data_IF_439318473066
#
_entry.id   IF_439318473066
#
_cell.length_a   1.000
_cell.length_b   1.000
_cell.length_c   1.000
_cell.angle_alpha   90.00
_cell.angle_beta   90.00
_cell.angle_gamma   90.00
#
_symmetry.space_group_name_H-M   'P 1'
#
loop_
_entity.id
_entity.type
_entity.pdbx_description
1 polymer ?
#
# COMPACT_ATOMS: atom_id res chain seq x y z
N UNK A 1 29.91 -6.63 -16.43
CA UNK A 1 28.54 -6.34 -16.41
C UNK A 1 27.50 -7.30 -16.94
N UNK A 2 26.55 -6.98 -16.54
CA UNK A 2 25.35 -8.34 -16.57
C UNK A 2 23.81 -7.24 -16.41
N UNK A 3 23.51 -6.34 -17.90
CA UNK A 3 22.37 -5.63 -17.32
C UNK A 3 21.22 -6.54 -17.66
N UNK A 4 20.85 -7.05 -16.84
CA UNK A 4 19.03 -7.71 -16.37
C UNK A 4 18.36 -6.82 -16.23
N UNK A 5 18.05 -5.80 -17.53
CA UNK A 5 16.99 -4.28 -17.24
C UNK A 5 15.74 -4.85 -18.03
N UNK A 6 15.12 -6.01 -18.27
CA UNK A 6 14.25 -6.43 -18.76
C UNK A 6 13.08 -6.89 -17.93
N UNK A 7 13.04 -6.58 -16.73
CA UNK A 7 11.66 -6.44 -15.81
C UNK A 7 11.16 -5.63 -15.14
N UNK A 8 11.43 -4.51 -15.48
CA UNK A 8 11.16 -3.09 -14.39
C UNK A 8 10.08 -2.58 -15.44
N UNK A 9 9.31 -3.18 -15.86
CA UNK A 9 8.21 -2.21 -16.75
C UNK A 9 6.72 -2.71 -16.54
N UNK A 10 6.64 -4.40 -16.27
CA UNK A 10 5.57 -4.76 -16.41
C UNK A 10 5.21 -4.85 -14.69
N UNK A 11 6.26 -4.55 -13.96
CA UNK A 11 6.11 -4.94 -12.54
C UNK A 11 5.17 -3.42 -11.97
N UNK A 12 5.77 -2.59 -13.03
CA UNK A 12 5.60 -0.77 -12.17
C UNK A 12 3.97 -0.86 -12.53
N UNK A 13 3.90 -0.64 -14.21
CA UNK A 13 2.38 -0.49 -14.15
C UNK A 13 1.62 -1.39 -13.48
N UNK A 14 2.06 -2.94 -13.01
CA UNK A 14 1.03 -3.60 -12.08
C UNK A 14 0.96 -3.70 -10.60
N UNK A 15 2.01 -2.86 -10.29
CA UNK A 15 2.07 -2.17 -8.70
C UNK A 15 1.11 -0.85 -8.73
N UNK A 16 1.44 -0.20 -9.68
CA UNK A 16 0.51 1.26 -10.06
C UNK A 16 -0.80 1.00 -9.93
N UNK A 17 -1.08 0.15 -11.16
CA UNK A 17 -2.37 -0.16 -10.64
C UNK A 17 -3.25 -0.67 -9.57
N UNK A 18 -2.41 -1.90 -8.81
CA UNK A 18 -2.89 -1.62 -7.91
C UNK A 18 -2.88 -1.27 -6.67
N UNK A 19 -2.11 -0.06 -6.28
CA UNK A 19 -2.04 0.67 -5.88
C UNK A 19 -2.67 1.94 -5.70
N UNK A 20 -3.37 2.31 -6.89
CA UNK A 20 -4.46 2.76 -7.21
C UNK A 20 -5.83 2.17 -6.96
N UNK A 21 -5.99 1.10 -7.09
CA UNK A 21 -7.75 0.16 -6.74
C UNK A 21 -7.13 0.43 -5.15
N UNK A 22 -6.56 -0.19 -4.71
CA UNK A 22 -6.43 0.18 -3.06
C UNK A 22 -6.93 1.41 -2.52
N UNK A 23 -6.15 2.48 -3.15
CA UNK A 23 -6.39 3.59 -2.58
C UNK A 23 -8.23 4.14 -3.02
N UNK A 24 -8.67 4.19 -4.38
CA UNK A 24 -9.82 3.85 -4.28
C UNK A 24 -11.01 3.31 -3.66
N UNK A 25 -10.50 2.19 -2.84
CA UNK A 25 -11.02 1.40 -2.10
C UNK A 25 -11.07 2.47 -0.83
N UNK A 26 -9.95 2.69 -0.13
CA UNK A 26 -9.40 3.87 1.11
C UNK A 26 -9.89 5.27 1.29
N UNK A 27 -10.04 5.46 0.09
CA UNK A 27 -10.91 6.72 0.28
C UNK A 27 -12.38 6.64 0.46
N UNK A 28 -12.88 5.42 -0.22
CA UNK A 28 -14.43 5.19 0.37
C UNK A 28 -14.37 4.81 2.03
N UNK A 29 -13.53 4.48 2.89
CA UNK A 29 -13.64 4.60 4.33
C UNK A 29 -13.63 5.31 5.00
N UNK A 30 -14.12 5.06 6.70
CA UNK A 30 -13.99 6.23 7.64
C UNK A 30 -12.29 6.02 8.03
N UNK A 31 -12.08 6.78 8.93
CA UNK A 31 -11.16 7.05 9.60
C UNK A 31 -11.07 5.92 10.52
N UNK A 32 -12.08 5.51 11.44
CA UNK A 32 -11.62 4.82 12.29
C UNK A 32 -11.56 3.21 11.55
N UNK A 33 -12.47 3.11 10.23
CA UNK A 33 -12.40 1.33 9.45
C UNK A 33 -10.66 1.72 8.53
N UNK A 34 -10.16 2.88 8.28
CA UNK A 34 -8.53 3.25 8.11
C UNK A 34 -7.37 2.27 9.19
N UNK A 35 -8.03 3.40 10.29
CA UNK A 35 -7.46 2.55 11.49
C UNK A 35 -7.12 1.38 12.01
N UNK A 36 -8.47 0.63 11.99
CA UNK A 36 -8.32 -1.17 11.81
C UNK A 36 -7.79 -1.76 11.16
N UNK A 37 -7.44 -0.92 9.88
CA UNK A 37 -6.90 -1.63 8.77
C UNK A 37 -5.68 -1.39 9.09
N UNK A 38 -4.91 -0.41 9.46
CA UNK A 38 -3.28 -0.22 9.90
C UNK A 38 -3.17 -1.12 10.83
N UNK A 39 -3.89 -1.18 11.96
CA UNK A 39 -3.82 -2.17 12.93
C UNK A 39 -4.04 -3.68 12.76
N UNK A 40 -4.65 -4.08 11.73
CA UNK A 40 -4.95 -5.20 10.53
C UNK A 40 -3.41 -5.97 10.85
N UNK A 41 -3.15 -5.00 9.71
CA UNK A 41 -1.59 -5.26 9.41
C UNK A 41 -0.61 -5.00 10.13
N UNK A 42 -0.53 -3.99 10.34
CA UNK A 42 0.63 -3.83 11.77
C UNK A 42 0.72 -5.72 12.55
N UNK A 43 -0.46 -6.28 12.40
CA UNK A 43 -0.36 -7.79 13.11
C UNK A 43 0.40 -9.13 12.20
N UNK A 44 0.30 -8.66 10.94
CA UNK A 44 0.20 -9.63 10.06
C UNK A 44 1.87 -9.98 9.85
N UNK A 45 2.03 -11.22 10.11
CA UNK A 45 3.27 -11.98 9.75
C UNK A 45 3.60 -12.15 8.40
N UNK A 46 4.88 -11.75 7.86
CA UNK A 46 4.93 -11.89 6.62
C UNK A 46 5.02 -10.92 5.74
N UNK A 47 5.70 -10.74 4.49
CA UNK A 47 6.32 -9.95 3.49
C UNK A 47 5.34 -10.48 2.40
N UNK A 48 4.87 -10.01 1.71
CA UNK A 48 4.26 -10.60 -0.19
C UNK A 48 3.78 -9.12 -0.64
N UNK A 49 4.35 -8.88 -2.13
CA UNK A 49 4.92 -8.28 -3.03
C UNK A 49 3.08 -7.15 -3.03
N UNK A 50 1.82 -7.90 -2.64
CA UNK A 50 1.02 -7.31 -2.91
C UNK A 50 0.80 -6.92 -1.66
N UNK A 51 1.18 -7.38 -0.07
CA UNK A 51 1.09 -6.42 0.57
C UNK A 51 1.89 -5.49 0.38
N UNK A 52 2.62 -4.98 0.09
CA UNK A 52 3.72 -3.79 -0.27
C UNK A 52 2.46 -2.59 -0.91
N UNK A 53 2.15 -3.05 -1.97
CA UNK A 53 1.17 -2.37 -2.63
C UNK A 53 -0.12 -1.53 -1.63
N UNK A 54 -0.16 -2.73 -1.20
CA UNK A 54 -2.04 -2.13 -0.21
C UNK A 54 -1.25 -1.32 0.90
N UNK A 55 0.14 -1.52 1.56
CA UNK A 55 0.84 -0.90 2.47
C UNK A 55 0.72 0.70 1.84
N UNK A 56 1.58 0.56 0.58
CA UNK A 56 1.43 2.32 0.12
C UNK A 56 0.41 2.94 -0.24
N UNK A 57 -0.50 2.17 -0.73
CA UNK A 57 -1.84 3.10 -0.79
C UNK A 57 -2.24 3.20 0.63
N UNK A 58 -2.56 2.80 1.59
CA UNK A 58 -2.81 2.88 3.18
C UNK A 58 -2.47 4.13 3.60
N UNK A 59 -0.93 3.98 3.40
CA UNK A 59 0.03 5.53 3.70
C UNK A 59 0.06 6.55 3.06
N UNK A 60 -0.46 6.42 1.81
CA UNK A 60 -1.07 7.59 1.24
C UNK A 60 -2.28 8.17 1.44
N UNK A 61 -3.27 7.44 1.87
CA UNK A 61 -4.85 8.07 2.28
C UNK A 61 -4.32 8.11 3.75
N UNK A 62 -3.60 7.60 4.55
CA UNK A 62 -3.71 8.50 6.30
C UNK A 62 -2.80 9.76 6.01
N UNK A 63 -1.89 9.71 5.18
CA UNK A 63 -1.33 11.11 4.99
C UNK A 63 -2.16 12.38 4.70
N UNK A 64 -2.84 12.14 3.29
CA UNK A 64 -4.08 13.10 3.25
C UNK A 64 -5.05 13.14 4.31
N UNK A 65 -5.24 12.50 5.09
CA UNK A 65 -6.02 13.07 6.51
C UNK A 65 -5.59 13.09 7.84
N UNK A 66 -4.21 13.02 7.94
CA UNK A 66 -3.63 13.37 8.95
C UNK A 66 -3.43 12.53 9.46
N UNK A 67 -3.93 10.98 9.11
CA UNK A 67 -3.80 9.64 10.72
C UNK A 67 -2.40 9.26 10.99
N UNK A 68 -2.23 9.17 11.95
CA UNK A 68 -1.03 8.80 12.29
C UNK A 68 -0.71 7.37 11.53
N UNK A 69 -0.23 7.20 10.14
CA UNK A 69 0.74 5.84 9.85
C UNK A 69 2.24 5.79 10.55
N UNK A 70 2.04 4.59 11.56
CA UNK A 70 3.32 4.45 12.39
C UNK A 70 3.98 3.27 12.29
N UNK A 71 4.56 3.06 11.75
CA UNK A 71 5.52 1.93 12.15
C UNK A 71 6.98 2.59 12.57
N UNK A 72 6.89 2.95 14.01
CA UNK A 72 8.44 2.85 14.72
C UNK A 72 8.65 1.44 15.64
#
# INVERSE_FOLDING_TARGET
MATNAESSTVCSGYAESRISEYAARFAAYSDEQLKQTVDHERNVRGWVSERSYLLAALRGECEKRGIAYCWK
#
